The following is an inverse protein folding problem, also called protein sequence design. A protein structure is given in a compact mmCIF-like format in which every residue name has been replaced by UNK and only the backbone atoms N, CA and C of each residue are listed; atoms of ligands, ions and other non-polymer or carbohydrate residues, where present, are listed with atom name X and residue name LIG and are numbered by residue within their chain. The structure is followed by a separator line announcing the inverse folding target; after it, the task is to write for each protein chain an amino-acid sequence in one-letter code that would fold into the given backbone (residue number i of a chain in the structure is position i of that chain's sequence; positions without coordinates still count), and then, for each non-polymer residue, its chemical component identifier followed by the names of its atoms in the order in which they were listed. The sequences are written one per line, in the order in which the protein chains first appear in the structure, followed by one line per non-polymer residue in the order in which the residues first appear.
data_IF_228359330141
#
_entry.id   IF_228359330141
#
_cell.length_a   1.000
_cell.length_b   1.000
_cell.length_c   1.000
_cell.angle_alpha   90.00
_cell.angle_beta   90.00
_cell.angle_gamma   90.00
#
_symmetry.space_group_name_H-M   'P 1'
#
loop_
_entity.id
_entity.type
_entity.pdbx_description
1 polymer ?
#
# COMPACT_ATOMS: atom_id res chain seq x y z
N UNK A 1 -39.51 7.35 -35.07
CA UNK A 1 -37.92 7.17 -34.42
C UNK A 1 -37.92 6.81 -33.17
N UNK A 2 -38.92 8.10 -32.24
CA UNK A 2 -39.25 7.41 -30.86
C UNK A 2 -39.55 5.83 -30.69
N UNK A 3 -40.63 5.82 -31.63
CA UNK A 3 -40.92 3.92 -30.88
C UNK A 3 -39.80 2.86 -31.62
N UNK A 4 -38.73 3.44 -31.76
CA UNK A 4 -37.51 2.90 -31.68
C UNK A 4 -36.62 2.91 -30.84
N UNK A 5 -36.65 4.38 -30.56
CA UNK A 5 -36.21 4.61 -28.92
C UNK A 5 -36.64 3.99 -27.81
N UNK A 6 -38.35 4.44 -27.45
CA UNK A 6 -38.36 3.24 -26.59
C UNK A 6 -38.34 2.11 -26.24
N UNK A 7 -38.00 1.42 -27.47
CA UNK A 7 -37.84 -0.66 -27.56
C UNK A 7 -36.02 -0.72 -27.07
N UNK A 8 -35.40 0.18 -27.56
CA UNK A 8 -34.19 0.29 -27.05
C UNK A 8 -33.64 0.09 -25.46
N UNK A 9 -34.32 1.65 -25.16
CA UNK A 9 -34.19 2.00 -23.80
C UNK A 9 -35.18 0.76 -23.02
N UNK A 10 -36.10 0.17 -23.70
CA UNK A 10 -36.98 -0.99 -22.78
C UNK A 10 -35.95 -2.18 -22.97
N UNK A 11 -34.94 -2.69 -24.08
CA UNK A 11 -34.34 -3.49 -24.01
C UNK A 11 -32.80 -3.53 -23.09
N UNK A 12 -32.63 -2.37 -22.91
CA UNK A 12 -31.24 -1.63 -22.29
C UNK A 12 -31.99 -1.93 -20.55
N UNK A 13 -33.20 -1.29 -19.78
CA UNK A 13 -33.23 -1.60 -18.97
C UNK A 13 -33.33 -3.15 -18.55
N UNK A 14 -34.30 -4.14 -19.63
CA UNK A 14 -33.89 -5.88 -19.19
C UNK A 14 -33.17 -6.09 -19.19
N UNK A 15 -31.45 -5.95 -19.89
CA UNK A 15 -30.20 -6.35 -19.83
C UNK A 15 -29.89 -5.76 -18.47
N UNK A 16 -30.11 -4.65 -18.34
CA UNK A 16 -29.27 -4.07 -16.98
C UNK A 16 -29.75 -4.76 -15.67
N UNK A 17 -31.23 -5.15 -15.82
CA UNK A 17 -31.81 -6.26 -14.57
C UNK A 17 -31.29 -7.66 -14.50
N UNK A 18 -31.31 -8.47 -15.51
CA UNK A 18 -30.95 -9.36 -16.43
C UNK A 18 -28.81 -9.43 -15.54
N UNK A 19 -28.05 -8.49 -15.55
CA UNK A 19 -27.07 -8.34 -15.47
C UNK A 19 -26.79 -8.41 -14.01
N UNK A 20 -27.65 -7.57 -13.43
CA UNK A 20 -27.47 -7.16 -11.64
C UNK A 20 -28.03 -8.71 -10.87
N UNK A 21 -28.87 -9.44 -11.86
CA UNK A 21 -29.45 -10.85 -11.14
C UNK A 21 -28.31 -11.77 -11.43
N UNK A 22 -27.28 -11.87 -12.10
CA UNK A 22 -26.36 -12.67 -12.61
C UNK A 22 -25.29 -12.31 -11.40
N UNK A 23 -25.33 -10.95 -11.40
CA UNK A 23 -24.39 -10.62 -9.91
C UNK A 23 -24.47 -10.81 -8.91
N UNK A 24 -25.34 -10.56 -8.28
CA UNK A 24 -26.09 -11.29 -6.93
C UNK A 24 -25.72 -12.52 -7.30
N UNK A 25 -26.10 -13.73 -8.33
CA UNK A 25 -26.33 -15.19 -8.08
C UNK A 25 -24.57 -15.81 -8.10
N UNK A 26 -23.34 -14.48 -8.67
CA UNK A 26 -22.41 -14.68 -8.79
C UNK A 26 -21.82 -14.07 -7.11
N UNK A 27 -22.03 -13.68 -6.77
CA UNK A 27 -21.68 -13.41 -5.54
C UNK A 27 -22.54 -14.27 -4.40
N UNK A 28 -23.48 -14.85 -4.49
CA UNK A 28 -23.97 -15.41 -3.64
C UNK A 28 -23.44 -17.01 -3.63
N UNK A 29 -22.78 -17.17 -5.36
CA UNK A 29 -22.05 -18.57 -5.40
C UNK A 29 -20.50 -18.53 -4.36
N UNK A 30 -20.44 -17.36 -4.34
CA UNK A 30 -18.91 -17.31 -3.61
C UNK A 30 -19.03 -17.31 -2.24
N UNK A 31 -20.00 -17.17 -1.33
CA UNK A 31 -20.87 -17.31 0.24
C UNK A 31 -20.90 -18.63 0.26
N UNK A 32 -21.64 -19.50 -0.85
CA UNK A 32 -22.18 -21.13 -0.72
C UNK A 32 -20.95 -22.37 -0.19
N UNK A 33 -20.77 -22.84 0.96
CA UNK A 33 -19.93 -24.27 0.81
C UNK A 33 -18.65 -23.13 1.89
N UNK A 34 -18.90 -21.69 2.64
CA UNK A 34 -17.77 -21.42 3.79
C UNK A 34 -16.45 -20.87 2.90
N UNK A 35 -16.60 -21.12 1.53
CA UNK A 35 -15.64 -20.38 0.64
C UNK A 35 -15.11 -18.75 0.74
N UNK A 36 -16.26 -18.05 0.91
CA UNK A 36 -15.76 -16.70 1.56
C UNK A 36 -14.85 -16.86 2.46
N UNK A 37 -15.44 -17.46 3.70
CA UNK A 37 -15.00 -17.63 4.73
C UNK A 37 -13.54 -18.17 4.89
N UNK A 38 -13.28 -19.07 4.04
CA UNK A 38 -12.04 -19.92 3.88
C UNK A 38 -11.03 -18.85 2.98
N UNK A 39 -11.49 -18.23 2.16
CA UNK A 39 -11.12 -16.90 0.88
C UNK A 39 -10.39 -15.76 2.22
N UNK A 40 -11.21 -15.08 2.97
CA UNK A 40 -11.23 -14.36 4.14
C UNK A 40 -10.01 -15.06 4.81
N UNK A 41 -9.83 -16.15 5.86
CA UNK A 41 -8.97 -16.50 6.60
C UNK A 41 -7.55 -16.98 5.80
N UNK A 42 -7.36 -17.22 4.94
CA UNK A 42 -6.53 -17.44 3.74
C UNK A 42 -5.50 -16.06 3.54
N UNK A 43 -6.26 -15.25 3.37
CA UNK A 43 -6.22 -13.62 3.09
C UNK A 43 -5.17 -13.46 4.21
N UNK A 44 -5.80 -13.54 5.31
CA UNK A 44 -5.05 -12.71 6.65
C UNK A 44 -4.77 -13.43 6.53
N UNK A 45 -4.52 -14.58 6.74
CA UNK A 45 -2.75 -15.90 7.27
C UNK A 45 -2.08 -14.97 6.46
N UNK A 46 -1.67 -15.14 5.01
CA UNK A 46 -1.09 -14.47 3.98
C UNK A 46 -0.67 -13.12 4.54
N UNK A 47 -1.32 -12.25 5.29
CA UNK A 47 -1.18 -11.08 5.62
C UNK A 47 -0.38 -10.98 6.79
N UNK A 48 -0.85 -11.17 7.01
CA UNK A 48 0.08 -11.88 8.45
C UNK A 48 1.39 -12.26 8.36
N UNK A 49 1.63 -13.16 7.53
CA UNK A 49 2.95 -13.29 7.08
C UNK A 49 3.98 -12.41 6.42
N UNK A 50 2.94 -11.72 5.41
CA UNK A 50 3.68 -10.79 4.90
C UNK A 50 4.61 -9.57 5.84
N UNK A 51 3.16 -9.29 6.72
CA UNK A 51 3.48 -8.11 7.70
C UNK A 51 4.53 -8.62 8.81
N UNK A 52 4.56 -10.19 9.27
CA UNK A 52 5.72 -10.40 9.97
C UNK A 52 7.37 -10.28 9.28
N UNK A 53 7.08 -10.71 7.93
CA UNK A 53 8.07 -10.46 7.28
C UNK A 53 8.66 -8.93 6.76
N UNK A 54 7.93 -7.98 7.18
CA UNK A 54 7.98 -6.56 6.65
C UNK A 54 8.59 -5.76 8.25
N UNK A 55 7.47 -6.73 9.40
CA UNK A 55 8.27 -6.36 10.76
C UNK A 55 9.90 -6.41 11.05
N UNK A 56 10.41 -7.55 10.59
CA UNK A 56 11.68 -7.77 10.61
C UNK A 56 12.44 -7.17 9.90
N UNK A 57 12.06 -6.88 8.37
CA UNK A 57 13.29 -6.02 8.05
C UNK A 57 13.08 -4.54 8.31
N UNK A 58 12.11 -4.47 8.84
CA UNK A 58 12.27 -2.96 9.79
C UNK A 58 12.97 -3.01 10.49
N UNK A 59 12.74 -4.09 11.78
CA UNK A 59 13.34 -3.79 12.54
C UNK A 59 14.76 -4.66 13.22
N UNK A 60 16.15 -4.02 12.10
CA UNK A 60 17.12 -4.52 12.57
C UNK A 60 17.55 -4.90 14.11
N UNK A 61 18.08 -5.71 14.55
CA UNK A 61 18.63 -5.74 16.02
C UNK A 61 19.70 -4.65 16.12
N UNK A 62 20.18 -4.39 14.90
CA UNK A 62 21.48 -3.08 15.09
C UNK A 62 21.32 -2.44 13.75
N UNK A 63 20.58 -1.28 14.07
CA UNK A 63 20.57 -0.09 13.02
C UNK A 63 21.83 0.10 12.16
N UNK A 64 23.08 -0.28 13.40
CA UNK A 64 24.11 0.62 12.47
C UNK A 64 24.58 -0.25 11.00
N UNK A 65 24.04 -2.26 11.33
CA UNK A 65 24.97 -2.51 10.16
C UNK A 65 24.11 -3.06 9.72
N UNK A 66 22.42 -2.41 9.61
CA UNK A 66 21.59 -2.92 8.81
C UNK A 66 21.69 -2.01 7.45
N UNK A 67 21.57 -3.25 6.23
CA UNK A 67 21.41 -2.31 4.92
C UNK A 67 20.40 -0.96 4.65
N UNK A 68 20.45 0.20 4.27
CA UNK A 68 19.19 1.34 4.55
C UNK A 68 19.13 1.23 2.97
N UNK A 69 17.76 1.41 2.93
CA UNK A 69 17.31 2.64 1.98
C UNK A 69 16.87 3.99 2.64
N UNK A 70 16.99 5.27 2.21
CA UNK A 70 16.44 6.83 3.02
C UNK A 70 14.87 7.26 1.92
N UNK A 71 14.08 7.00 2.46
CA UNK A 71 12.85 7.95 1.49
C UNK A 71 12.47 9.31 2.24
N UNK A 72 12.22 10.24 1.79
CA UNK A 72 11.77 11.92 2.06
C UNK A 72 10.21 11.76 1.76
N UNK A 73 9.27 12.99 2.08
CA UNK A 73 8.32 13.18 1.94
C UNK A 73 8.44 14.82 1.42
N UNK A 74 9.05 14.58 0.78
CA UNK A 74 9.51 15.75 -0.26
C UNK A 74 8.70 16.44 -1.55
N UNK A 75 7.73 15.16 -1.89
CA UNK A 75 7.84 15.11 -3.30
C UNK A 75 6.70 16.76 -3.85
N UNK A 76 6.98 17.94 -4.72
CA UNK A 76 5.95 18.91 -4.79
C UNK A 76 4.45 18.61 -4.88
N UNK A 77 4.02 17.63 -4.35
CA UNK A 77 2.36 17.57 -4.25
C UNK A 77 2.06 16.96 -2.94
N UNK A 78 0.54 16.33 -3.30
CA UNK A 78 -0.11 16.56 -2.03
C UNK A 78 -0.17 14.94 -1.51
N UNK A 79 -0.76 14.60 -0.49
CA UNK A 79 -1.22 13.28 0.49
C UNK A 79 -0.62 11.95 -0.45
N UNK A 80 -1.66 11.80 -0.88
CA UNK A 80 -1.61 10.87 -2.05
C UNK A 80 -0.83 10.21 -3.13
N UNK A 81 0.16 10.86 -3.27
CA UNK A 81 0.71 11.16 -4.17
C UNK A 81 2.89 10.86 -3.53
N UNK A 82 2.76 11.76 -2.12
CA UNK A 82 3.96 11.10 -1.42
C UNK A 82 4.02 9.64 -0.70
N UNK A 83 2.51 9.67 -0.03
CA UNK A 83 2.47 8.21 0.38
C UNK A 83 2.66 6.85 -1.16
N UNK A 84 2.12 7.21 -2.01
CA UNK A 84 2.45 5.95 -3.33
C UNK A 84 3.77 6.22 -3.85
N UNK A 85 4.47 7.10 -3.53
CA UNK A 85 6.26 7.21 -3.26
C UNK A 85 6.63 6.68 -2.18
N UNK A 86 6.27 6.65 -1.38
CA UNK A 86 6.92 5.99 0.29
C UNK A 86 6.35 4.44 -0.17
N UNK A 87 5.58 4.16 -0.80
CA UNK A 87 4.97 2.82 -0.95
C UNK A 87 5.47 1.92 -1.78
N UNK A 88 6.35 2.79 -3.06
CA UNK A 88 7.08 2.31 -4.13
C UNK A 88 8.33 2.15 -3.45
N UNK A 89 8.95 3.08 -2.59
CA UNK A 89 10.95 3.08 -2.36
C UNK A 89 10.21 2.14 -1.26
N UNK A 90 9.42 1.83 -0.56
CA UNK A 90 8.93 0.53 0.46
C UNK A 90 9.06 -1.20 -0.06
N UNK A 91 8.28 -0.69 -1.28
CA UNK A 91 9.00 -2.43 -1.82
C UNK A 91 9.49 -2.23 -2.48
N UNK A 92 10.77 -1.54 -2.90
CA UNK A 92 11.96 -1.26 -3.29
C UNK A 92 13.01 -1.76 -2.29
N UNK A 93 12.79 -1.51 -1.40
CA UNK A 93 13.35 -1.68 0.27
C UNK A 93 12.71 -3.14 0.56
N UNK A 94 12.00 -3.70 0.44
CA UNK A 94 11.66 -5.29 1.02
C UNK A 94 12.19 -6.23 0.08
N UNK A 95 12.15 -5.77 -1.58
CA UNK A 95 13.38 -6.69 -2.87
C UNK A 95 14.51 -6.54 -2.44
N UNK A 96 14.62 -5.54 -2.12
CA UNK A 96 16.48 -5.59 -2.10
C UNK A 96 17.01 -5.95 -0.30
N UNK A 97 15.90 -5.93 0.27
CA UNK A 97 16.44 -6.47 1.71
C UNK A 97 16.89 -5.63 2.79
N UNK A 98 16.81 -4.25 2.37
CA UNK A 98 16.75 -2.81 3.24
C UNK A 98 16.02 -2.70 3.95
N UNK A 99 15.95 -2.27 4.82
CA UNK A 99 15.24 -1.31 6.03
C UNK A 99 15.10 0.34 5.43
N UNK A 100 14.08 0.62 5.54
CA UNK A 100 13.45 1.26 4.79
C UNK A 100 13.16 2.94 5.95
N UNK A 101 14.53 3.96 5.91
CA UNK A 101 13.96 5.02 6.96
C UNK A 101 13.52 6.41 6.47
N UNK A 102 13.71 7.52 7.08
CA UNK A 102 13.13 8.45 6.50
C UNK A 102 14.38 9.40 6.70
N UNK A 103 14.40 10.31 5.63
CA UNK A 103 15.76 10.97 5.52
C UNK A 103 15.30 12.12 6.79
N UNK A 104 16.04 12.58 7.32
CA UNK A 104 16.37 14.01 8.62
C UNK A 104 15.92 15.02 7.88
N UNK A 105 15.18 15.23 7.38
CA UNK A 105 14.66 16.57 7.07
C UNK A 105 13.42 16.91 7.62
N UNK A 106 13.44 17.96 8.19
CA UNK A 106 11.94 18.39 9.56
C UNK A 106 11.56 19.72 9.05
N UNK A 107 10.73 19.30 7.83
CA UNK A 107 9.35 19.84 7.27
C UNK A 107 8.45 19.84 8.00
N UNK A 108 7.71 20.76 8.26
CA UNK A 108 6.23 20.66 8.51
C UNK A 108 4.91 19.44 7.87
N UNK A 109 5.64 18.81 6.80
CA UNK A 109 5.02 17.71 6.30
C UNK A 109 5.55 16.07 7.37
N UNK A 110 7.11 16.02 7.46
CA UNK A 110 7.60 15.45 8.24
C UNK A 110 6.99 15.44 9.83
N UNK A 111 7.09 16.76 10.09
CA UNK A 111 6.00 16.58 11.80
C UNK A 111 4.77 16.29 11.51
N UNK A 112 3.93 16.75 10.55
CA UNK A 112 3.06 16.17 10.33
C UNK A 112 2.54 14.84 10.42
N UNK A 113 3.44 14.09 9.88
CA UNK A 113 3.66 12.45 9.35
C UNK A 113 3.53 11.83 10.57
N UNK A 114 4.38 12.52 11.52
CA UNK A 114 4.88 11.66 13.11
C UNK A 114 4.11 11.91 13.98
N UNK A 115 3.24 12.83 13.69
CA UNK A 115 1.94 13.15 14.47
C UNK A 115 0.66 11.76 14.75
N UNK A 116 0.92 11.60 13.43
CA UNK A 116 -0.37 10.96 13.25
C UNK A 116 -0.47 9.79 12.84
N UNK A 117 1.01 9.09 12.15
CA UNK A 117 1.55 7.80 12.12
C UNK A 117 2.30 7.19 12.73
N UNK A 118 2.27 5.57 13.05
CA UNK A 118 3.76 5.03 13.71
C UNK A 118 4.95 5.26 12.95
N UNK A 119 5.99 4.99 13.76
CA UNK A 119 7.41 5.36 12.92
C UNK A 119 7.36 4.37 11.87
N UNK A 120 8.36 4.25 10.62
CA UNK A 120 8.30 2.45 9.79
C UNK A 120 9.04 1.50 10.42
N UNK A 121 9.98 2.01 11.46
CA UNK A 121 11.06 1.37 12.29
C UNK A 121 10.81 1.66 14.32
N UNK A 122 10.51 0.63 14.87
CA UNK A 122 10.69 0.72 16.15
C UNK A 122 12.04 0.77 16.75
N UNK A 123 13.20 0.31 15.90
CA UNK A 123 14.80 -0.29 16.22
C UNK A 123 15.68 0.52 15.64
N UNK A 124 15.20 0.90 14.20
CA UNK A 124 15.86 1.50 13.35
C UNK A 124 14.91 3.36 13.05
N UNK A 125 15.13 4.66 13.86
CA UNK A 125 14.45 5.13 13.78
C UNK A 125 15.47 6.22 13.44
N UNK A 126 14.89 6.83 12.36
CA UNK A 126 16.09 8.25 11.96
C UNK A 126 17.41 8.60 11.88
N UNK A 127 18.57 8.13 10.87
CA UNK A 127 20.06 8.64 11.21
C UNK A 127 20.21 10.07 11.18
N UNK A 128 20.95 10.67 11.81
CA UNK A 128 22.09 11.47 11.25
C UNK A 128 22.81 11.20 10.34
N UNK A 129 22.07 11.78 8.86
CA UNK A 129 22.86 10.96 7.47
C UNK A 129 23.64 11.82 7.13
N UNK A 130 24.80 12.74 8.31
CA UNK A 130 26.09 13.22 7.82
C UNK A 130 27.10 12.44 7.63
N UNK A 131 27.05 11.62 7.48
CA UNK A 131 28.62 10.47 7.96
C UNK A 131 28.07 9.61 6.86
N UNK A 132 27.10 9.42 5.92
CA UNK A 132 26.83 7.96 4.80
C UNK A 132 26.80 8.84 3.77
N UNK A 133 27.96 9.41 2.88
CA UNK A 133 26.92 9.38 1.29
C UNK A 133 26.95 8.40 0.37
N UNK A 134 27.21 7.41 1.27
CA UNK A 134 27.45 5.73 0.59
C UNK A 134 26.15 5.08 0.57
N UNK A 135 24.82 6.07 1.22
CA UNK A 135 23.46 5.39 1.62
C UNK A 135 22.67 5.54 0.34
N UNK A 136 22.44 4.20 -0.18
CA UNK A 136 21.36 4.39 -1.70
C UNK A 136 19.66 5.09 -0.85
N UNK A 137 20.10 6.44 -1.56
CA UNK A 137 19.10 7.25 -1.40
C UNK A 137 17.63 6.71 -2.34
N UNK A 138 16.52 7.27 -2.49
CA UNK A 138 15.07 7.18 -3.36
C UNK A 138 14.91 7.53 -4.62
N UNK A 139 14.43 6.95 -5.50
CA UNK A 139 15.29 7.50 -6.97
C UNK A 139 14.47 8.59 -7.12
N UNK A 140 14.78 9.67 -8.20
CA UNK A 140 14.31 10.12 -8.76
C UNK A 140 13.55 9.68 -9.56
N UNK A 141 12.40 10.04 -10.21
CA UNK A 141 11.44 10.40 -10.66
C UNK A 141 10.89 11.88 -10.98
#
# INVERSE_FOLDING_TARGET
MDRLLNKVDTLNGWLEEMTRYLQVDLEGLGRVNGKAESRQSELDQLARHVQGRIDKLQNPSDCSKAKLLVVGLTRPCAFGCNVHHLAYCFQLAYISGRTLVFDKTETAYDSWWTANFLPLSNTCKQLNIADSEHIPREPSF
#
